data_IF_188500805989
#
_entry.id   IF_188500805989
#
_cell.length_a   1.000
_cell.length_b   1.000
_cell.length_c   1.000
_cell.angle_alpha   90.00
_cell.angle_beta   90.00
_cell.angle_gamma   90.00
#
_symmetry.space_group_name_H-M   'P 1'
#
loop_
_entity.id
_entity.type
_entity.pdbx_description
1 polymer ?
#
# COMPACT_ATOMS: atom_id res chain seq x y z
N UNK A 1 -2.29 -7.46 -24.47
CA UNK A 1 -1.29 -7.00 -24.71
C UNK A 1 -1.03 -5.40 -25.58
N UNK A 2 -0.04 -4.95 -25.26
CA UNK A 2 -0.04 -3.64 -25.75
C UNK A 2 0.38 -3.77 -27.14
N UNK A 3 -0.47 -2.84 -27.75
CA UNK A 3 -0.36 -3.23 -29.27
C UNK A 3 1.30 -2.42 -29.57
N UNK A 4 1.58 -2.95 -30.56
CA UNK A 4 3.75 -2.57 -30.56
C UNK A 4 3.24 -1.30 -31.79
N UNK A 5 3.74 -0.10 -31.60
CA UNK A 5 3.50 0.98 -32.03
C UNK A 5 4.61 1.25 -32.77
N UNK A 6 5.81 -0.08 -33.53
CA UNK A 6 6.87 0.39 -34.01
C UNK A 6 6.39 1.74 -34.98
N UNK A 7 5.98 1.11 -36.27
CA UNK A 7 5.71 2.22 -37.16
C UNK A 7 5.59 3.49 -37.08
N UNK A 8 4.82 3.62 -35.75
CA UNK A 8 4.52 5.14 -35.14
C UNK A 8 6.30 6.02 -34.72
N UNK A 9 6.61 5.15 -34.22
CA UNK A 9 7.35 5.59 -33.28
C UNK A 9 9.26 5.66 -34.61
N UNK A 10 9.57 4.56 -35.56
CA UNK A 10 9.90 4.97 -36.65
C UNK A 10 9.72 6.08 -37.44
N UNK A 11 8.46 6.37 -37.73
CA UNK A 11 8.13 7.72 -38.76
C UNK A 11 8.48 8.62 -37.55
N UNK A 12 7.41 8.89 -36.53
CA UNK A 12 8.57 10.58 -35.58
C UNK A 12 9.79 10.42 -36.08
N UNK A 13 10.97 9.61 -35.29
CA UNK A 13 12.01 9.87 -35.05
C UNK A 13 12.91 9.92 -36.69
N UNK A 14 12.13 9.31 -37.57
CA UNK A 14 12.55 9.89 -38.81
C UNK A 14 12.31 11.34 -39.08
N UNK A 15 11.02 11.76 -39.18
CA UNK A 15 10.51 12.74 -39.02
C UNK A 15 11.62 13.71 -38.19
N UNK A 16 11.72 13.50 -37.29
CA UNK A 16 12.13 14.51 -36.15
C UNK A 16 14.41 14.79 -36.48
N UNK A 17 14.68 13.19 -37.26
CA UNK A 17 16.42 13.74 -38.24
C UNK A 17 15.36 14.61 -39.45
N UNK A 18 14.60 14.44 -40.07
CA UNK A 18 14.48 15.36 -41.23
C UNK A 18 15.09 14.55 -42.64
N UNK A 19 14.69 13.22 -42.23
CA UNK A 19 15.40 12.38 -43.44
C UNK A 19 14.06 11.76 -44.25
N UNK A 20 13.96 11.09 -44.88
CA UNK A 20 12.91 10.61 -46.44
C UNK A 20 12.91 9.15 -46.19
N UNK A 21 11.63 8.39 -46.62
CA UNK A 21 11.44 7.15 -46.34
C UNK A 21 12.80 6.05 -47.00
N UNK A 22 12.96 7.13 -48.36
CA UNK A 22 14.30 6.82 -49.34
C UNK A 22 15.24 6.23 -48.01
N UNK A 23 15.61 7.78 -47.86
CA UNK A 23 17.15 7.74 -47.32
C UNK A 23 17.39 6.48 -45.84
N UNK A 24 16.01 6.35 -45.56
CA UNK A 24 15.92 5.38 -44.27
C UNK A 24 16.30 3.81 -44.76
N UNK A 25 15.54 3.47 -46.12
CA UNK A 25 15.77 2.33 -46.88
C UNK A 25 16.91 2.10 -47.28
N UNK A 26 17.65 2.88 -47.76
CA UNK A 26 18.77 2.93 -48.51
C UNK A 26 19.73 2.63 -47.01
N UNK A 27 19.67 2.88 -46.20
CA UNK A 27 20.74 2.52 -44.91
C UNK A 27 20.11 1.53 -44.62
N UNK A 28 19.04 0.50 -44.54
CA UNK A 28 18.68 -0.51 -44.12
C UNK A 28 18.73 -1.23 -45.16
N UNK A 29 19.14 -1.41 -46.10
CA UNK A 29 19.64 -2.11 -47.55
C UNK A 29 17.68 -2.65 -47.87
N UNK A 30 16.68 -1.57 -47.30
CA UNK A 30 15.03 -2.48 -48.12
C UNK A 30 14.76 -1.28 -48.94
N UNK A 31 13.49 -1.91 -49.10
CA UNK A 31 12.57 -0.88 -50.66
C UNK A 31 12.38 0.00 -49.57
N UNK A 32 11.97 1.26 -50.20
CA UNK A 32 11.33 2.67 -49.92
C UNK A 32 9.60 1.49 -49.12
N UNK A 33 9.26 0.95 -50.69
CA UNK A 33 8.07 0.82 -50.06
C UNK A 33 7.93 -0.60 -48.67
N UNK A 34 8.40 -0.69 -48.32
CA UNK A 34 8.72 -1.93 -47.27
C UNK A 34 9.14 -0.79 -45.80
N UNK A 35 9.65 0.30 -45.92
CA UNK A 35 9.57 1.50 -44.99
C UNK A 35 8.02 2.18 -44.65
N UNK A 36 7.60 2.45 -45.73
CA UNK A 36 6.36 2.97 -45.90
C UNK A 36 5.08 1.88 -45.33
N UNK A 37 5.48 0.67 -45.74
CA UNK A 37 4.44 -0.22 -44.89
C UNK A 37 4.63 -0.86 -43.47
N UNK A 38 5.66 -0.11 -42.76
CA UNK A 38 6.37 -0.24 -41.39
C UNK A 38 5.62 1.28 -40.46
N UNK A 39 6.12 1.90 -41.67
CA UNK A 39 5.03 3.60 -40.84
C UNK A 39 3.60 3.57 -40.72
N UNK A 40 3.14 2.55 -41.50
CA UNK A 40 1.34 2.33 -41.82
C UNK A 40 0.82 1.56 -40.83
N UNK A 41 2.20 0.84 -39.92
CA UNK A 41 1.25 -0.34 -39.42
C UNK A 41 0.53 -1.70 -40.29
N UNK A 42 0.90 -1.74 -41.95
CA UNK A 42 0.48 -2.75 -42.42
C UNK A 42 1.32 -3.77 -42.54
N UNK A 43 2.64 -3.61 -41.90
CA UNK A 43 3.90 -4.83 -42.02
C UNK A 43 4.30 -4.52 -40.25
N UNK A 44 5.08 -5.30 -40.45
CA UNK A 44 6.39 -5.32 -39.31
C UNK A 44 7.93 -5.04 -40.19
N UNK A 45 8.73 -4.62 -39.78
CA UNK A 45 10.65 -5.16 -39.85
C UNK A 45 10.91 -6.34 -39.25
N UNK A 46 11.62 -7.06 -40.00
CA UNK A 46 12.46 -8.01 -39.49
C UNK A 46 13.32 -7.77 -38.50
N UNK A 47 13.01 -8.80 -37.14
CA UNK A 47 13.81 -8.69 -36.41
C UNK A 47 15.19 -8.41 -36.35
N UNK A 48 15.57 -9.00 -37.18
CA UNK A 48 17.31 -8.55 -37.24
C UNK A 48 17.78 -7.56 -37.85
N UNK A 49 16.46 -6.18 -38.44
CA UNK A 49 16.70 -4.96 -38.45
C UNK A 49 16.46 -3.61 -37.23
N UNK A 50 15.91 -4.65 -36.20
CA UNK A 50 15.90 -3.69 -35.15
C UNK A 50 17.36 -3.01 -34.58
N UNK A 51 17.94 -3.81 -34.45
CA UNK A 51 19.31 -2.82 -34.05
C UNK A 51 20.08 -2.14 -34.84
N UNK A 52 19.61 -2.38 -36.35
CA UNK A 52 19.96 -1.13 -37.26
C UNK A 52 19.27 0.16 -37.20
N UNK A 53 17.98 -0.57 -36.62
CA UNK A 53 17.07 0.60 -36.82
C UNK A 53 17.17 1.57 -35.22
N UNK A 54 17.40 0.68 -34.22
CA UNK A 54 17.59 1.43 -33.19
C UNK A 54 19.19 2.27 -33.06
N UNK A 55 20.25 1.52 -33.60
CA UNK A 55 21.35 2.52 -33.60
C UNK A 55 21.22 3.47 -34.80
N UNK A 56 20.72 3.71 -35.88
CA UNK A 56 20.41 4.80 -36.59
C UNK A 56 19.73 5.64 -36.06
N UNK A 57 18.64 5.38 -35.21
CA UNK A 57 18.08 6.63 -34.79
C UNK A 57 18.32 6.90 -33.04
N UNK A 58 19.55 6.20 -32.50
CA UNK A 58 20.70 6.59 -31.39
C UNK A 58 19.01 6.41 -30.45
N UNK A 59 18.18 5.18 -30.06
CA UNK A 59 17.96 4.77 -28.88
C UNK A 59 17.53 3.39 -28.93
N UNK A 60 17.59 3.17 -27.91
CA UNK A 60 17.05 1.54 -27.67
C UNK A 60 16.13 0.77 -28.15
N UNK A 61 16.52 -0.52 -28.47
CA UNK A 61 15.49 -1.12 -29.01
C UNK A 61 13.78 -1.57 -28.46
N UNK A 62 14.08 -1.37 -26.71
CA UNK A 62 13.23 -0.77 -26.10
C UNK A 62 12.33 0.19 -26.42
N UNK A 63 12.63 1.24 -26.58
CA UNK A 63 12.29 2.59 -27.04
C UNK A 63 11.69 2.27 -28.50
N UNK A 64 12.91 1.69 -29.22
CA UNK A 64 12.12 1.10 -30.49
C UNK A 64 10.78 0.89 -30.54
N UNK A 65 10.44 -0.22 -29.83
CA UNK A 65 9.37 -1.48 -30.45
C UNK A 65 7.99 -0.47 -28.63
N UNK A 66 8.71 0.81 -28.29
CA UNK A 66 7.58 1.32 -27.14
C UNK A 66 7.53 0.27 -26.17
N UNK A 67 8.47 -0.41 -25.41
CA UNK A 67 8.30 -1.27 -24.82
C UNK A 67 9.28 -0.56 -23.42
N UNK A 68 8.18 -0.27 -22.47
CA UNK A 68 8.15 0.06 -21.13
C UNK A 68 7.98 -1.72 -19.89
N UNK A 69 9.24 -1.67 -19.80
CA UNK A 69 8.87 -2.93 -18.57
C UNK A 69 9.01 -2.96 -17.22
N UNK A 70 8.94 -0.99 -16.88
CA UNK A 70 9.12 -0.82 -15.22
C UNK A 70 7.57 0.09 -15.48
N UNK A 71 7.10 0.66 -14.25
CA UNK A 71 6.47 1.33 -14.24
C UNK A 71 7.11 2.34 -13.53
N UNK A 72 6.93 3.66 -13.64
CA UNK A 72 7.10 4.28 -12.52
C UNK A 72 6.47 4.47 -10.92
N UNK A 73 7.47 5.39 -9.89
CA UNK A 73 6.83 5.37 -9.16
C UNK A 73 4.86 5.89 -9.26
N UNK A 74 5.05 7.57 -9.83
CA UNK A 74 3.52 7.88 -9.75
C UNK A 74 2.66 7.30 -10.74
N UNK A 75 3.42 6.25 -11.54
CA UNK A 75 2.63 5.72 -12.68
C UNK A 75 1.72 4.44 -11.55
N UNK A 76 2.57 4.11 -10.80
CA UNK A 76 1.84 3.35 -9.36
C UNK A 76 0.71 3.72 -8.79
N UNK A 77 1.41 4.71 -8.39
CA UNK A 77 0.16 5.75 -7.13
C UNK A 77 -1.15 5.88 -8.10
N UNK A 78 -1.02 6.33 -9.54
CA UNK A 78 -2.42 6.26 -10.28
C UNK A 78 -3.35 5.39 -10.52
N UNK A 79 -2.37 4.46 -10.33
CA UNK A 79 -2.97 2.91 -11.04
C UNK A 79 -3.46 2.57 -9.93
N UNK A 80 -3.03 2.70 -8.71
CA UNK A 80 -3.52 1.69 -7.08
C UNK A 80 -4.35 3.13 -7.02
N UNK A 81 -4.46 4.21 -7.53
CA UNK A 81 -6.29 5.06 -6.52
C UNK A 81 -6.92 4.75 -7.91
N UNK A 82 -6.89 4.68 -8.92
CA UNK A 82 -7.94 4.13 -10.06
C UNK A 82 -8.72 2.77 -9.64
N UNK A 83 -7.74 2.35 -9.34
CA UNK A 83 -8.68 0.74 -9.08
C UNK A 83 -9.09 0.57 -7.32
N UNK A 84 -8.71 1.52 -6.48
CA UNK A 84 -9.29 1.40 -5.37
C UNK A 84 -10.76 2.58 -5.30
N UNK A 85 -10.78 3.37 -6.36
CA UNK A 85 -12.12 3.97 -6.89
C UNK A 85 -12.70 2.94 -7.40
N UNK A 86 -12.50 2.15 -7.95
CA UNK A 86 -13.33 0.92 -8.99
C UNK A 86 -14.11 0.54 -8.24
N UNK A 87 -13.24 -0.19 -6.66
CA UNK A 87 -13.46 -1.16 -5.56
C UNK A 87 -14.80 -0.10 -4.95
N UNK A 88 -14.38 0.75 -4.56
CA UNK A 88 -15.74 1.80 -3.51
C UNK A 88 -16.38 1.91 -4.61
N UNK A 89 -16.59 2.27 -5.71
CA UNK A 89 -17.39 2.36 -7.06
C UNK A 89 -18.36 1.42 -6.77
N UNK A 90 -18.67 -0.14 -6.11
CA UNK A 90 -19.10 -1.15 -6.46
C UNK A 90 -18.60 -1.95 -7.64
N UNK A 91 -17.47 -1.72 -8.60
CA UNK A 91 -17.31 -2.48 -9.61
C UNK A 91 -16.29 -3.46 -9.06
N UNK A 92 -16.28 -4.45 -7.67
CA UNK A 92 -15.40 -5.74 -7.74
C UNK A 92 -14.65 -6.01 -8.68
N UNK A 93 -15.55 -7.09 -9.54
CA UNK A 93 -15.11 -8.07 -10.64
C UNK A 93 -13.87 -7.19 -11.53
N UNK A 94 -14.54 -5.74 -11.92
CA UNK A 94 -13.50 -5.41 -12.89
C UNK A 94 -12.70 -5.00 -12.45
N UNK A 95 -12.02 -4.37 -11.03
CA UNK A 95 -11.47 -3.98 -9.91
C UNK A 95 -10.05 -5.28 -10.47
N UNK A 96 -10.89 -6.30 -10.05
CA UNK A 96 -10.27 -7.52 -9.41
C UNK A 96 -8.89 -8.20 -11.33
N UNK A 97 -9.79 -7.83 -12.16
CA UNK A 97 -9.31 -7.99 -13.09
C UNK A 97 -8.17 -7.02 -14.04
N UNK A 98 -8.77 -5.80 -13.69
CA UNK A 98 -7.18 -4.74 -13.73
C UNK A 98 -6.16 -5.01 -12.43
N UNK A 99 -6.16 -5.09 -11.60
CA UNK A 99 -5.36 -5.92 -11.50
C UNK A 99 -4.36 -7.28 -11.79
N UNK A 100 -5.48 -8.15 -12.48
CA UNK A 100 -4.22 -9.15 -13.55
C UNK A 100 -3.59 -8.91 -13.83
N UNK A 101 -4.69 -7.87 -14.68
CA UNK A 101 -3.81 -7.31 -16.24
C UNK A 101 -3.11 -6.44 -16.43
N UNK A 102 -2.81 -5.50 -15.02
CA UNK A 102 -1.42 -5.07 -14.93
C UNK A 102 -0.46 -5.74 -14.37
N UNK A 103 -0.96 -6.83 -13.08
CA UNK A 103 0.67 -8.06 -13.02
C UNK A 103 0.86 -8.58 -14.01
N UNK A 104 -0.29 -9.03 -15.22
CA UNK A 104 0.58 -10.10 -16.67
C UNK A 104 1.37 -8.40 -17.52
N UNK A 105 1.06 -7.73 -17.46
CA UNK A 105 1.94 -6.48 -18.07
C UNK A 105 2.94 -6.09 -17.67
N UNK A 106 2.89 -5.73 -16.33
CA UNK A 106 4.45 -5.69 -15.71
C UNK A 106 4.90 -6.87 -14.89
N UNK A 107 5.15 -7.94 -15.88
CA UNK A 107 5.35 -8.66 -14.94
C UNK A 107 6.46 -9.10 -14.39
N UNK A 108 7.90 -8.46 -14.23
CA UNK A 108 9.17 -8.39 -13.90
C UNK A 108 9.26 -6.56 -12.89
N UNK A 109 8.23 -6.10 -13.11
CA UNK A 109 7.72 -4.66 -12.38
C UNK A 109 7.76 -4.87 -10.60
N UNK A 110 8.70 -5.15 -9.69
CA UNK A 110 8.01 -5.76 -8.56
C UNK A 110 7.41 -4.77 -7.66
N UNK A 111 8.07 -3.58 -7.85
CA UNK A 111 7.20 -2.50 -6.93
C UNK A 111 5.94 -2.33 -7.35
N UNK A 112 5.63 -2.49 -8.87
CA UNK A 112 4.16 -2.40 -9.14
C UNK A 112 3.49 -3.86 -8.70
N UNK A 113 4.15 -4.88 -8.40
CA UNK A 113 3.51 -6.22 -8.49
C UNK A 113 3.13 -6.38 -6.51
N UNK A 114 4.10 -5.78 -6.11
CA UNK A 114 3.57 -5.37 -4.75
C UNK A 114 2.64 -3.92 -4.10
N UNK A 115 2.42 -3.35 -4.64
CA UNK A 115 1.36 -2.73 -5.01
C UNK A 115 0.00 -3.23 -5.37
N UNK A 116 0.07 -4.34 -6.05
CA UNK A 116 -1.15 -5.36 -6.66
C UNK A 116 -1.51 -6.12 -6.10
N UNK A 117 -0.81 -6.89 -4.64
CA UNK A 117 -0.95 -7.81 -3.56
C UNK A 117 -1.38 -6.85 -2.93
N UNK A 118 -1.34 -5.32 -2.35
CA UNK A 118 -1.73 -4.77 -1.26
C UNK A 118 -2.69 -4.22 -1.86
N UNK A 119 -2.99 -4.10 -3.11
CA UNK A 119 -4.49 -3.59 -2.82
C UNK A 119 -5.67 -4.69 -2.96
N UNK A 120 -4.98 -6.24 -3.83
CA UNK A 120 -5.83 -7.33 -3.42
C UNK A 120 -6.07 -7.67 -2.51
N UNK A 121 -5.10 -7.27 -1.02
CA UNK A 121 -5.30 -7.73 0.19
C UNK A 121 -6.42 -6.60 1.09
N UNK A 122 -6.31 -5.42 0.64
CA UNK A 122 -7.21 -4.45 1.32
C UNK A 122 -8.02 -4.43 1.38
N UNK A 123 -8.21 -4.77 -0.16
CA UNK A 123 -10.11 -5.00 -0.34
C UNK A 123 -10.65 -5.90 -0.55
N UNK A 124 -10.22 -7.32 0.01
CA UNK A 124 -10.46 -8.59 -0.13
C UNK A 124 -11.67 -8.97 0.66
N UNK A 125 -11.79 -7.99 1.83
CA UNK A 125 -13.09 -7.88 2.55
C UNK A 125 -14.10 -7.29 2.03
N UNK A 126 -14.27 -6.67 0.58
CA UNK A 126 -15.06 -6.64 -0.26
C UNK A 126 -15.80 -7.03 -1.19
N UNK A 127 -15.41 -8.91 -1.33
CA UNK A 127 -15.65 -9.78 -2.06
C UNK A 127 -16.91 -10.22 -1.54
N UNK A 128 -17.74 -10.42 -2.38
CA UNK A 128 -19.35 -11.43 -2.52
C UNK A 128 -19.10 -12.27 -1.42
N UNK A 129 -18.37 -13.08 -0.80
CA UNK A 129 -18.46 -14.12 -0.14
C UNK A 129 -16.80 -14.82 -0.03
N UNK A 130 -16.92 -15.42 1.08
CA UNK A 130 -15.81 -16.38 1.52
C UNK A 130 -14.46 -16.65 0.79
N UNK A 131 -15.32 -17.13 -0.24
CA UNK A 131 -14.29 -17.74 -1.65
C UNK A 131 -13.74 -17.07 -2.56
N UNK A 132 -13.96 -15.94 -2.60
CA UNK A 132 -13.84 -14.63 -3.03
C UNK A 132 -12.65 -13.80 -2.33
N UNK A 133 -12.69 -13.41 -0.94
CA UNK A 133 -12.11 -12.94 -0.50
C UNK A 133 -10.45 -13.66 0.05
N UNK A 134 -10.70 -15.45 0.12
CA UNK A 134 -9.44 -16.22 -0.04
C UNK A 134 -8.92 -16.64 -1.20
N UNK A 135 -9.39 -16.35 -2.45
CA UNK A 135 -8.52 -16.15 -3.67
C UNK A 135 -8.22 -14.95 -3.73
N UNK A 136 -8.41 -13.60 -3.83
CA UNK A 136 -7.85 -12.67 -3.27
C UNK A 136 -6.92 -12.45 -2.63
N UNK A 137 -6.55 -13.37 -1.39
CA UNK A 137 -5.88 -13.74 -0.61
C UNK A 137 -4.49 -14.36 -1.18
N UNK A 138 -5.03 -15.43 -1.66
CA UNK A 138 -4.11 -16.54 -2.60
C UNK A 138 -3.23 -15.51 -3.63
N UNK A 139 -4.26 -15.08 -4.47
CA UNK A 139 -3.41 -14.55 -5.65
C UNK A 139 -2.03 -13.22 -4.88
N UNK A 140 -2.66 -12.58 -3.66
CA UNK A 140 -1.96 -11.18 -3.38
C UNK A 140 -0.61 -12.20 -2.60
N UNK A 141 -1.01 -13.45 -2.16
CA UNK A 141 -0.15 -14.03 -1.55
C UNK A 141 1.19 -14.78 -2.44
N UNK A 142 0.96 -14.86 -3.61
CA UNK A 142 1.77 -15.16 -4.85
C UNK A 142 2.33 -13.66 -5.18
N UNK A 143 1.66 -13.19 -5.50
CA UNK A 143 2.68 -11.84 -6.11
C UNK A 143 3.38 -11.74 -5.10
N UNK A 144 3.07 -11.65 -3.95
CA UNK A 144 4.72 -11.46 -2.89
C UNK A 144 5.45 -12.39 -2.78
N UNK A 145 5.20 -13.67 -2.95
CA UNK A 145 6.63 -14.66 -2.92
C UNK A 145 7.53 -14.41 -4.31
N UNK A 146 6.82 -13.89 -5.08
CA UNK A 146 7.67 -13.68 -6.85
C UNK A 146 8.03 -12.07 -6.89
N UNK A 147 7.24 -11.59 -5.87
CA UNK A 147 8.81 -9.91 -5.60
C UNK A 147 9.41 -10.38 -4.69
N UNK A 148 9.39 -10.94 -3.56
CA UNK A 148 10.08 -11.48 -2.89
C UNK A 148 11.18 -12.08 -2.57
N UNK A 149 11.09 -13.26 -3.99
CA UNK A 149 12.09 -14.20 -4.39
C UNK A 149 13.08 -12.84 -5.88
N UNK A 150 12.27 -12.02 -6.39
CA UNK A 150 12.69 -11.49 -7.82
C UNK A 150 13.55 -10.29 -7.51
N UNK A 151 13.06 -9.60 -6.46
CA UNK A 151 13.76 -8.23 -6.34
C UNK A 151 15.19 -8.50 -5.83
N UNK A 152 16.05 -7.44 -6.02
CA UNK A 152 16.84 -7.58 -5.58
C UNK A 152 17.00 -5.99 -4.33
N UNK A 153 15.94 -5.50 -4.39
CA UNK A 153 15.81 -3.86 -2.91
C UNK A 153 15.47 -4.74 -1.71
N UNK A 154 16.31 -5.17 -0.71
CA UNK A 154 16.12 -5.68 0.45
C UNK A 154 14.93 -5.26 1.30
N UNK A 155 14.55 -4.12 1.19
CA UNK A 155 13.56 -3.82 1.89
C UNK A 155 11.85 -4.15 1.33
N UNK A 156 12.10 -3.85 -0.56
CA UNK A 156 10.80 -4.72 -1.15
C UNK A 156 10.83 -6.04 -0.69
N UNK A 157 12.11 -6.58 -0.87
CA UNK A 157 11.90 -8.03 -0.44
C UNK A 157 11.19 -8.20 1.35
N UNK A 158 11.81 -8.03 2.13
CA UNK A 158 11.29 -7.65 3.43
C UNK A 158 9.47 -7.29 3.54
N UNK A 159 9.23 -6.67 2.85
CA UNK A 159 8.02 -6.15 3.18
C UNK A 159 6.95 -7.30 2.52
N UNK A 160 7.82 -7.60 0.89
CA UNK A 160 6.53 -8.67 0.30
C UNK A 160 6.61 -9.48 1.47
N UNK A 161 7.39 -10.08 2.04
CA UNK A 161 7.91 -11.15 2.97
C UNK A 161 6.33 -11.18 4.07
N UNK A 162 6.56 -9.95 4.60
CA UNK A 162 5.57 -9.43 5.12
C UNK A 162 3.89 -9.48 5.20
N UNK A 163 3.98 -9.41 4.06
CA UNK A 163 2.64 -9.18 3.04
C UNK A 163 2.02 -10.49 2.92
N UNK A 164 3.27 -11.66 2.37
CA UNK A 164 2.69 -12.79 1.92
C UNK A 164 2.27 -13.46 3.54
N UNK A 165 3.23 -12.98 4.67
CA UNK A 165 2.37 -13.83 5.92
C UNK A 165 1.39 -13.33 6.52
N UNK A 166 0.79 -11.73 6.19
CA UNK A 166 -0.35 -11.49 6.12
C UNK A 166 -1.63 -12.15 5.41
N UNK A 167 -1.06 -12.45 4.37
CA UNK A 167 -2.07 -13.28 3.43
C UNK A 167 -2.01 -14.57 4.21
N UNK A 168 -1.37 -15.59 4.72
CA UNK A 168 -1.26 -16.43 5.05
C UNK A 168 -2.54 -16.69 6.35
N UNK A 169 -2.69 -15.27 7.31
CA UNK A 169 -3.13 -15.47 8.32
C UNK A 169 -4.52 -15.42 7.82
N UNK A 170 -5.15 -14.45 7.18
CA UNK A 170 -5.93 -14.15 6.13
C UNK A 170 -7.00 -15.41 6.08
N UNK A 171 -5.79 -16.51 5.25
CA UNK A 171 -6.23 -17.66 4.62
C UNK A 171 -6.23 -18.81 5.54
N UNK A 172 -6.15 -18.77 7.01
CA UNK A 172 -6.18 -19.61 8.50
C UNK A 172 -4.86 -20.42 8.29
N UNK A 173 -3.97 -19.99 7.71
CA UNK A 173 -2.43 -20.88 7.53
C UNK A 173 -1.56 -20.59 8.79
N UNK A 174 -1.79 -20.23 10.15
CA UNK A 174 -0.74 -20.18 11.26
C UNK A 174 0.81 -20.84 11.12
N UNK A 175 0.79 -22.09 10.62
CA UNK A 175 1.76 -22.69 10.43
C UNK A 175 2.88 -21.97 9.34
N UNK A 176 2.57 -21.90 8.41
CA UNK A 176 3.14 -21.21 6.65
C UNK A 176 3.47 -19.90 7.79
N UNK A 177 2.86 -18.92 8.36
CA UNK A 177 3.59 -17.83 8.78
C UNK A 177 4.66 -18.09 9.91
N UNK A 178 4.64 -19.06 11.01
CA UNK A 178 5.80 -19.01 11.95
C UNK A 178 6.91 -19.88 10.87
N UNK A 179 6.84 -20.53 9.89
CA UNK A 179 7.53 -20.46 9.09
C UNK A 179 8.12 -19.84 8.33
N UNK A 180 7.28 -19.08 7.64
CA UNK A 180 7.83 -17.18 6.99
C UNK A 180 8.60 -16.86 7.93
N UNK A 181 8.04 -16.92 8.92
CA UNK A 181 8.76 -15.80 10.09
C UNK A 181 9.44 -15.98 11.18
N UNK A 182 10.08 -16.94 11.21
CA UNK A 182 11.10 -17.74 11.77
C UNK A 182 12.12 -16.58 12.15
N UNK A 183 12.48 -16.48 13.70
CA UNK A 183 13.42 -15.39 14.16
C UNK A 183 14.32 -15.10 13.92
N UNK A 184 14.90 -13.76 13.25
CA UNK A 184 16.10 -13.96 13.06
C UNK A 184 16.45 -13.07 14.21
N UNK A 185 18.19 -13.75 14.23
CA UNK A 185 18.94 -13.50 15.52
C UNK A 185 19.03 -11.86 16.11
N UNK A 186 18.59 -11.22 17.36
CA UNK A 186 18.39 -10.39 17.91
C UNK A 186 19.44 -9.03 16.63
N UNK A 187 19.40 -8.30 16.59
CA UNK A 187 20.28 -6.99 15.73
C UNK A 187 20.54 -6.32 16.96
N UNK A 188 21.64 -6.01 17.36
CA UNK A 188 22.07 -5.24 18.56
C UNK A 188 21.75 -3.65 18.35
N UNK A 189 21.02 -3.36 17.52
CA UNK A 189 20.53 -2.03 17.11
C UNK A 189 20.07 -1.34 15.85
N UNK A 190 19.34 -0.41 15.81
CA UNK A 190 18.97 -0.08 14.35
C UNK A 190 20.21 0.84 13.80
N UNK A 191 20.15 1.03 12.21
CA UNK A 191 21.36 1.69 11.72
C UNK A 191 21.13 3.21 11.67
N UNK A 192 19.66 3.54 12.07
CA UNK A 192 19.57 5.15 12.33
C UNK A 192 20.35 6.45 12.84
N UNK A 193 20.39 5.82 14.23
CA UNK A 193 21.47 6.79 14.86
C UNK A 193 23.00 6.87 14.47
N UNK A 194 23.34 5.46 13.82
CA UNK A 194 24.97 5.88 13.01
C UNK A 194 24.43 6.73 11.86
N UNK A 195 23.67 6.47 11.06
CA UNK A 195 23.32 7.53 9.95
C UNK A 195 23.43 8.58 10.40
N UNK A 196 22.25 9.24 11.20
CA UNK A 196 22.48 10.50 11.66
C UNK A 196 23.79 10.73 12.15
N UNK A 197 24.17 10.09 12.66
CA UNK A 197 25.78 10.37 13.42
C UNK A 197 26.76 10.86 12.37
N UNK A 198 26.95 9.95 10.79
CA UNK A 198 27.40 10.55 10.13
C UNK A 198 27.15 11.36 9.60
N UNK A 199 25.74 12.02 8.97
CA UNK A 199 25.07 12.41 8.35
C UNK A 199 25.46 14.49 9.49
N UNK A 200 25.72 14.09 10.34
CA UNK A 200 26.10 15.25 11.22
C UNK A 200 27.71 15.50 11.47
N UNK A 201 28.24 14.32 11.50
CA UNK A 201 29.76 14.51 11.40
C UNK A 201 29.92 15.44 9.85
N UNK A 202 29.43 15.10 8.35
CA UNK A 202 29.58 15.43 7.25
C UNK A 202 28.49 16.64 7.02
N UNK A 203 28.30 17.38 8.51
CA UNK A 203 27.84 18.85 8.38
C UNK A 203 26.58 19.08 8.08
N UNK A 204 25.83 18.05 7.99
CA UNK A 204 24.43 18.28 7.70
C UNK A 204 23.47 17.86 8.23
N UNK A 205 23.16 18.50 9.61
CA UNK A 205 22.42 18.25 10.64
C UNK A 205 20.75 18.06 10.25
N UNK A 206 20.17 18.74 9.33
CA UNK A 206 18.87 18.62 8.87
C UNK A 206 18.62 17.12 8.61
N UNK A 207 19.30 16.03 7.60
CA UNK A 207 19.32 15.07 7.39
C UNK A 207 19.20 14.34 8.37
N UNK A 208 20.62 14.18 9.33
CA UNK A 208 20.65 13.49 10.42
C UNK A 208 18.83 13.69 11.24
N UNK A 209 18.55 15.04 11.63
CA UNK A 209 17.02 15.20 12.20
C UNK A 209 16.48 14.40 11.58
N UNK A 210 16.05 14.58 10.21
CA UNK A 210 15.18 13.65 9.23
C UNK A 210 14.72 12.49 9.17
N UNK A 211 16.31 11.72 9.19
CA UNK A 211 16.48 10.11 9.76
C UNK A 211 15.45 9.84 11.26
N UNK A 212 15.98 10.83 11.81
CA UNK A 212 15.96 10.04 13.38
C UNK A 212 14.22 10.91 13.58
N UNK A 213 13.65 11.59 13.28
CA UNK A 213 12.35 11.93 12.81
C UNK A 213 11.29 10.59 12.59
N UNK A 214 12.03 9.87 11.31
CA UNK A 214 11.33 9.21 11.02
C UNK A 214 11.63 7.95 11.50
N UNK A 215 12.91 7.65 11.76
CA UNK A 215 12.66 6.21 12.51
C UNK A 215 11.92 6.18 14.10
N UNK A 216 11.77 7.32 14.93
CA UNK A 216 10.83 7.76 15.94
C UNK A 216 9.36 7.43 15.50
N UNK A 217 9.26 8.53 15.02
CA UNK A 217 7.45 7.92 14.07
C UNK A 217 7.30 6.52 13.22
N UNK A 218 8.23 6.13 13.07
CA UNK A 218 8.07 4.61 12.45
C UNK A 218 7.62 3.28 13.74
N UNK A 219 8.93 4.07 15.01
CA UNK A 219 9.30 3.24 15.92
C UNK A 219 7.75 3.48 17.06
N UNK A 220 6.97 4.38 16.90
CA UNK A 220 5.86 4.92 17.95
C UNK A 220 5.16 4.10 17.24
N UNK A 221 4.47 4.17 16.26
CA UNK A 221 3.22 3.46 15.45
C UNK A 221 3.58 1.88 15.14
N UNK A 222 4.53 1.32 15.36
CA UNK A 222 4.98 -0.09 15.29
C UNK A 222 5.14 -0.40 16.75
N UNK A 223 5.46 0.04 17.86
CA UNK A 223 5.06 -0.22 18.99
C UNK A 223 3.52 0.08 19.68
N UNK A 224 2.65 0.95 18.92
CA UNK A 224 1.16 0.98 19.32
C UNK A 224 0.89 -0.17 18.80
N UNK A 225 1.17 -0.73 17.91
CA UNK A 225 0.50 -1.72 17.15
C UNK A 225 1.10 -3.46 17.83
N UNK A 226 1.95 -3.27 17.91
CA UNK A 226 2.39 -4.33 19.22
C UNK A 226 1.78 -4.69 20.49
N UNK A 227 1.48 -3.50 21.12
CA UNK A 227 0.62 -3.07 22.52
C UNK A 227 -1.20 -4.09 21.74
N UNK A 228 -1.34 -3.11 21.03
CA UNK A 228 -2.85 -3.54 20.69
C UNK A 228 -2.94 -5.55 19.93
N UNK A 229 -1.87 -5.55 19.46
CA UNK A 229 -1.49 -6.91 19.21
C UNK A 229 -1.35 -7.86 20.75
N UNK A 230 -0.57 -6.94 21.54
CA UNK A 230 -0.80 -8.00 23.33
C UNK A 230 -1.55 -8.24 23.69
N UNK A 231 -2.05 -6.89 23.81
CA UNK A 231 -3.56 -7.02 24.36
C UNK A 231 -4.74 -7.85 23.81
N UNK A 232 -4.75 -8.39 22.65
CA UNK A 232 -5.38 -9.21 22.52
C UNK A 232 -5.11 -10.37 22.87
N UNK A 233 -4.04 -10.96 22.94
CA UNK A 233 -3.17 -12.09 23.07
C UNK A 233 -3.28 -11.67 24.76
N UNK A 234 -3.39 -11.23 25.67
CA UNK A 234 -4.08 -11.14 27.02
C UNK A 234 -4.70 -10.53 27.48
N UNK A 235 -5.95 -10.69 26.70
CA UNK A 235 -7.33 -9.88 26.85
C UNK A 235 -7.74 -10.70 28.27
N UNK A 236 -7.86 -12.11 28.65
CA UNK A 236 -8.56 -12.69 29.80
C UNK A 236 -7.43 -12.00 31.37
N UNK A 237 -6.08 -11.45 30.57
CA UNK A 237 -5.37 -12.00 31.91
C UNK A 237 -5.72 -9.92 32.36
N UNK A 238 -6.34 -9.67 33.07
CA UNK A 238 -7.18 -8.89 33.69
C UNK A 238 -5.93 -7.16 33.88
N UNK A 239 -4.70 -7.63 34.82
CA UNK A 239 -3.67 -6.92 35.28
C UNK A 239 -2.77 -6.68 33.97
N UNK A 240 -2.43 -7.82 33.07
CA UNK A 240 -1.72 -7.04 31.95
C UNK A 240 -2.62 -6.22 30.78
N UNK A 241 -3.63 -6.37 30.38
CA UNK A 241 -4.71 -5.87 29.63
C UNK A 241 -4.80 -4.41 30.35
N UNK A 242 -5.27 -4.53 31.46
CA UNK A 242 -5.00 -2.68 31.95
C UNK A 242 -3.92 -2.33 31.86
N UNK A 243 -3.04 -2.64 32.02
CA UNK A 243 -1.41 -2.21 32.16
C UNK A 243 -1.33 -1.80 31.18
N UNK A 244 -1.13 -2.74 30.44
CA UNK A 244 -1.36 -2.19 28.29
C UNK A 244 -2.07 -1.06 28.01
N UNK A 245 -3.00 -0.88 28.29
CA UNK A 245 -4.28 -0.13 27.78
C UNK A 245 -3.86 1.56 28.91
N UNK A 246 -3.26 1.40 29.66
CA UNK A 246 -3.03 2.65 30.28
C UNK A 246 -1.31 2.77 29.45
N UNK A 247 -0.49 2.09 29.27
CA UNK A 247 0.46 2.08 28.40
C UNK A 247 0.29 2.73 27.17
N UNK A 248 -0.67 2.01 26.40
CA UNK A 248 -1.09 2.80 24.96
C UNK A 248 -1.61 3.80 24.98
N UNK A 249 -2.26 4.24 25.96
CA UNK A 249 -3.06 5.56 26.21
C UNK A 249 -2.02 6.81 26.20
N UNK A 250 -1.10 6.50 27.45
CA UNK A 250 0.03 7.11 27.54
C UNK A 250 1.27 7.46 26.53
N UNK A 251 1.50 6.51 25.83
CA UNK A 251 2.39 6.70 24.13
C UNK A 251 1.38 7.85 23.37
N UNK A 252 -0.15 7.63 23.01
CA UNK A 252 -0.71 8.19 22.42
C UNK A 252 -0.74 9.52 22.51
N UNK A 253 -1.44 10.03 23.64
CA UNK A 253 -1.20 11.23 24.31
C UNK A 253 -0.06 11.76 24.07
N UNK A 254 1.37 11.31 24.70
CA UNK A 254 2.53 12.32 24.72
C UNK A 254 3.28 12.52 23.38
N UNK A 255 2.59 11.38 22.25
CA UNK A 255 3.10 11.50 20.79
C UNK A 255 1.79 12.48 19.81
N UNK A 256 0.36 13.26 20.52
CA UNK A 256 -0.70 13.52 20.05
C UNK A 256 -0.66 12.48 18.71
N UNK A 257 -1.11 11.12 18.88
CA UNK A 257 -0.78 10.00 17.81
C UNK A 257 -2.49 10.21 17.27
N UNK A 258 -3.50 10.34 18.09
CA UNK A 258 -4.59 10.93 17.36
C UNK A 258 -5.28 11.51 16.11
N UNK A 259 -4.26 12.48 16.23
CA UNK A 259 -4.21 13.54 14.88
C UNK A 259 -3.05 13.33 14.01
N UNK A 260 -1.40 12.81 14.33
CA UNK A 260 -0.73 12.31 13.77
C UNK A 260 -1.06 11.29 12.82
N UNK A 261 -2.00 10.16 13.23
CA UNK A 261 -2.62 8.56 12.67
C UNK A 261 -3.14 7.99 12.72
N UNK A 262 -4.46 9.00 12.90
CA UNK A 262 -6.04 8.70 13.35
C UNK A 262 -5.80 7.12 13.30
N UNK A 263 -5.86 6.32 11.96
CA UNK A 263 -6.09 5.25 11.72
C UNK A 263 -5.67 4.13 12.44
N UNK A 264 -4.50 4.41 13.34
CA UNK A 264 -3.77 3.42 14.34
C UNK A 264 -4.85 3.40 15.43
N UNK A 265 -4.98 4.80 15.94
CA UNK A 265 -5.71 5.56 17.34
C UNK A 265 -7.36 4.60 16.93
N UNK A 266 -7.66 4.51 15.93
CA UNK A 266 -9.46 3.61 15.31
C UNK A 266 -8.91 2.22 15.96
N UNK A 267 -7.67 1.83 15.54
CA UNK A 267 -7.64 0.08 15.67
C UNK A 267 -6.99 -0.24 16.95
N UNK A 268 -6.58 0.45 17.73
CA UNK A 268 -6.17 0.76 19.23
C UNK A 268 -7.36 0.92 20.15
N UNK A 269 -8.06 1.90 19.64
CA UNK A 269 -9.60 1.58 20.15
C UNK A 269 -11.01 0.52 20.21
N UNK A 270 -10.59 -0.14 18.95
CA UNK A 270 -10.95 -1.17 18.51
C UNK A 270 -10.81 -1.97 19.91
N UNK A 271 -9.65 -2.26 19.79
CA UNK A 271 -9.05 -3.46 20.79
C UNK A 271 -9.06 -3.37 21.75
N UNK A 272 -8.84 -2.26 22.07
CA UNK A 272 -9.68 -1.99 23.91
C UNK A 272 -10.80 -2.33 24.19
N UNK A 273 -11.60 -1.65 23.10
CA UNK A 273 -13.09 -1.99 23.57
C UNK A 273 -13.89 -3.66 23.89
N UNK A 274 -13.00 -4.39 22.96
CA UNK A 274 -12.71 -5.61 22.67
C UNK A 274 -12.26 -6.52 23.97
N UNK A 275 -11.54 -6.20 24.22
CA UNK A 275 -10.58 -6.37 25.43
C UNK A 275 -10.95 -6.47 26.82
N UNK A 276 -12.24 -5.08 26.67
CA UNK A 276 -12.98 -4.86 28.24
C UNK A 276 -14.13 -5.54 28.03
N UNK A 277 -14.80 -5.92 26.71
CA UNK A 277 -15.83 -6.55 26.90
C UNK A 277 -15.85 -8.41 27.24
N UNK A 278 -14.82 -8.60 26.61
CA UNK A 278 -13.74 -9.97 27.02
C UNK A 278 -13.82 -9.75 28.97
N UNK A 279 -13.28 -8.98 29.46
CA UNK A 279 -13.56 -9.28 30.85
C UNK A 279 -14.98 -8.78 31.37
N UNK A 280 -15.90 -8.77 30.62
CA UNK A 280 -17.28 -8.20 31.35
C UNK A 280 -17.66 -6.94 31.50
N UNK A 281 -16.33 -5.86 31.56
CA UNK A 281 -15.99 -4.67 31.88
C UNK A 281 -17.22 -3.60 30.51
N UNK A 282 -18.78 -3.80 30.82
CA UNK A 282 -19.24 -3.21 29.26
C UNK A 282 -19.38 -1.36 29.51
N UNK A 283 -18.84 -0.98 31.13
CA UNK A 283 -19.30 0.41 30.98
C UNK A 283 -17.87 0.69 30.15
N UNK A 284 -16.26 0.22 30.34
CA UNK A 284 -15.25 1.06 29.91
C UNK A 284 -15.24 0.35 28.57
N UNK A 285 -15.55 -0.28 28.08
CA UNK A 285 -15.68 -0.58 26.61
C UNK A 285 -16.46 0.04 26.24
N UNK A 286 -17.99 0.96 26.58
CA UNK A 286 -18.36 1.78 25.84
C UNK A 286 -17.64 3.06 26.13
N UNK A 287 -17.02 3.68 27.45
CA UNK A 287 -16.24 4.95 26.94
C UNK A 287 -15.05 4.83 26.15
N UNK A 288 -14.70 3.63 25.85
CA UNK A 288 -13.40 3.54 24.79
C UNK A 288 -14.39 3.86 23.20
N UNK A 289 -15.79 3.29 23.03
CA UNK A 289 -16.40 3.36 21.61
C UNK A 289 -16.29 5.00 21.09
N UNK A 290 -17.67 5.43 23.19
CA UNK A 290 -17.20 6.61 22.38
C UNK A 290 -16.15 7.72 22.35
N UNK A 291 -14.60 7.58 23.03
CA UNK A 291 -13.60 8.05 21.97
C UNK A 291 -13.44 7.58 20.74
N UNK A 292 -13.34 6.64 20.41
CA UNK A 292 -13.61 5.67 18.75
C UNK A 292 -14.81 7.01 18.09
N UNK A 293 -15.79 6.84 19.06
CA UNK A 293 -16.97 7.76 17.67
C UNK A 293 -16.51 8.63 17.48
N UNK A 294 -15.88 9.70 18.44
CA UNK A 294 -15.31 11.02 18.68
C UNK A 294 -14.45 11.27 17.73
N UNK A 295 -13.55 10.49 17.66
CA UNK A 295 -12.54 10.66 16.76
C UNK A 295 -12.55 10.16 15.39
N UNK A 296 -13.42 9.26 15.12
CA UNK A 296 -14.56 9.20 13.71
C UNK A 296 -15.23 10.26 12.93
N UNK A 297 -15.80 11.08 13.89
CA UNK A 297 -16.74 11.82 13.37
C UNK A 297 -16.45 13.14 13.45
N UNK A 298 -15.08 13.24 14.35
CA UNK A 298 -14.08 14.53 14.15
C UNK A 298 -13.80 15.01 13.34
N UNK A 299 -12.75 15.83 13.13
CA UNK A 299 -11.65 16.51 11.92
C UNK A 299 -10.96 15.43 11.70
N UNK A 300 -10.69 14.12 11.04
CA UNK A 300 -9.37 13.04 10.55
C UNK A 300 -10.17 13.32 8.77
N UNK A 301 -11.06 14.19 8.34
CA UNK A 301 -11.21 13.44 6.74
C UNK A 301 -10.47 15.00 6.05
N UNK A 302 -10.08 14.96 5.01
CA UNK A 302 -9.56 13.49 4.19
C UNK A 302 -8.47 12.74 5.30
N UNK A 303 -8.92 11.18 5.31
CA UNK A 303 -8.13 10.67 6.11
C UNK A 303 -6.47 10.81 5.60
N UNK A 304 -5.58 11.04 6.40
CA UNK A 304 -4.04 11.01 5.81
C UNK A 304 -3.51 11.04 7.10
N UNK A 305 -1.82 10.87 6.74
CA UNK A 305 -1.05 10.90 7.69
C UNK A 305 -0.77 12.63 7.84
N UNK A 306 -0.43 13.06 9.21
CA UNK A 306 0.32 14.55 9.65
C UNK A 306 1.37 14.50 10.22
N UNK A 307 1.67 15.79 10.46
CA UNK A 307 3.06 16.35 10.85
C UNK A 307 2.65 17.07 11.76
N UNK A 308 3.23 17.37 12.89
CA UNK A 308 3.08 18.70 13.71
C UNK A 308 4.45 19.30 13.73
N UNK A 309 4.56 19.98 15.13
CA UNK A 309 5.57 21.05 15.11
C UNK A 309 7.21 20.16 15.86
N UNK A 310 6.82 18.87 15.83
CA UNK A 310 7.87 17.81 16.53
C UNK A 310 8.41 17.22 15.61
N UNK A 311 7.35 16.87 14.48
CA UNK A 311 7.89 16.02 13.75
C UNK A 311 7.71 16.92 12.10
N UNK A 312 8.54 18.02 12.01
CA UNK A 312 8.46 19.00 11.09
C UNK A 312 9.02 18.49 9.71
N UNK A 313 9.64 17.79 10.13
CA UNK A 313 10.82 16.75 8.68
C UNK A 313 9.96 15.72 8.04
N UNK A 314 8.77 15.49 8.55
CA UNK A 314 8.30 14.17 7.57
C UNK A 314 7.53 14.43 6.17
N UNK A 315 6.57 15.59 5.81
CA UNK A 315 6.12 15.60 4.86
C UNK A 315 6.82 14.71 3.63
N UNK A 316 8.01 15.93 2.94
CA UNK A 316 9.13 14.78 2.20
C UNK A 316 9.04 13.48 2.38
N UNK A 317 9.28 13.42 3.83
CA UNK A 317 9.65 11.61 4.32
C UNK A 317 8.11 10.52 3.70
N UNK A 318 6.89 11.36 3.52
CA UNK A 318 5.89 10.63 3.71
C UNK A 318 5.69 10.43 1.82
N UNK A 319 6.67 11.52 0.66
CA UNK A 319 6.33 11.83 -0.28
C UNK A 319 7.07 10.44 -1.02
N UNK A 320 8.41 10.44 -0.49
CA UNK A 320 9.88 10.03 -1.27
C UNK A 320 9.38 8.39 -0.75
N UNK A 321 9.30 8.01 0.34
CA UNK A 321 9.44 6.77 1.34
C UNK A 321 8.54 5.93 1.05
N UNK A 322 7.07 6.84 1.36
CA UNK A 322 6.01 5.86 1.21
C UNK A 322 5.42 5.80 -0.28
N UNK A 323 4.90 4.23 -0.46
CA UNK A 323 4.53 4.00 -1.84
C UNK A 323 3.42 5.13 -2.26
N UNK A 324 2.60 5.33 -1.19
CA UNK A 324 0.81 6.07 -1.44
C UNK A 324 1.55 7.34 -0.85
N UNK A 325 2.45 8.15 -0.70
CA UNK A 325 2.32 9.25 0.21
C UNK A 325 1.84 9.24 1.67
N UNK A 326 0.83 10.03 1.80
CA UNK A 326 0.06 10.28 3.06
C UNK A 326 -0.85 9.69 3.13
N UNK A 327 -1.19 9.44 2.13
CA UNK A 327 -2.79 8.52 1.61
C UNK A 327 -3.18 7.06 2.26
N UNK A 328 -4.42 6.32 2.93
CA UNK A 328 -4.80 5.52 2.67
C UNK A 328 -4.49 4.67 1.79
N UNK A 329 -4.64 3.44 1.62
CA UNK A 329 -4.86 2.41 0.61
C UNK A 329 -6.35 2.05 0.27
N UNK A 330 -7.27 2.71 0.73
CA UNK A 330 -8.24 2.43 0.65
C UNK A 330 -9.36 4.00 0.06
N UNK A 331 -10.08 4.23 -0.62
CA UNK A 331 -10.83 5.49 -0.53
C UNK A 331 -11.89 5.67 0.72
N UNK A 332 -12.07 6.85 0.86
CA UNK A 332 -12.59 7.80 2.18
C UNK A 332 -13.84 6.90 2.44
N UNK A 333 -14.93 6.42 1.05
CA UNK A 333 -15.86 5.80 1.50
C UNK A 333 -16.02 4.48 2.07
N UNK A 334 -15.02 3.83 1.61
CA UNK A 334 -14.99 2.04 1.84
C UNK A 334 -14.20 2.25 3.12
N UNK A 335 -13.52 3.34 3.53
CA UNK A 335 -12.70 3.77 4.96
C UNK A 335 -13.99 4.22 6.44
N UNK A 336 -14.91 4.75 5.51
CA UNK A 336 -15.70 5.53 6.40
C UNK A 336 -17.12 4.16 7.06
N UNK A 337 -17.06 3.72 5.71
CA UNK A 337 -18.31 2.35 6.14
C UNK A 337 -17.56 1.50 6.65
N UNK A 338 -16.20 0.70 6.81
CA UNK A 338 -15.51 -0.22 7.42
C UNK A 338 -15.49 0.34 8.94
N UNK A 339 -15.36 1.76 9.01
CA UNK A 339 -15.25 2.29 10.64
C UNK A 339 -17.05 1.72 11.52
N UNK A 340 -17.80 1.98 10.70
CA UNK A 340 -18.95 1.91 10.75
C UNK A 340 -18.86 0.27 11.46
N UNK A 341 -19.03 -0.53 10.15
CA UNK A 341 -18.67 -1.69 10.59
C UNK A 341 -18.39 -2.17 11.50
N UNK A 342 -16.83 -2.10 11.73
CA UNK A 342 -16.03 -2.32 13.52
C UNK A 342 -16.85 -2.20 14.34
N UNK A 343 -17.67 -1.27 14.93
CA UNK A 343 -18.41 -1.33 15.83
C UNK A 343 -19.96 -1.71 15.83
N UNK A 344 -20.34 -1.64 14.36
CA UNK A 344 -22.11 -2.07 14.78
C UNK A 344 -22.08 -2.90 14.36
N UNK A 345 -21.80 -4.00 13.13
CA UNK A 345 -21.23 -5.45 13.14
C UNK A 345 -20.59 -6.75 13.81
N UNK A 346 -19.73 -5.74 14.91
CA UNK A 346 -18.63 -6.64 15.31
C UNK A 346 -19.64 -7.61 16.45
N UNK A 347 -19.33 -8.62 16.15
CA UNK A 347 -20.14 -9.38 17.14
C UNK A 347 -20.03 -9.76 18.84
N UNK A 348 -18.52 -9.16 18.72
CA UNK A 348 -18.08 -9.21 20.50
C UNK A 348 -18.91 -7.76 20.63
N UNK A 349 -19.64 -6.89 20.64
CA UNK A 349 -20.06 -5.96 21.36
C UNK A 349 -22.09 -6.31 20.53
N UNK A 350 -22.32 -7.13 19.97
CA UNK A 350 -23.62 -7.91 20.21
C UNK A 350 -24.54 -7.53 21.87
N UNK A 351 -23.88 -8.11 22.41
CA UNK A 351 -24.20 -8.16 23.76
C UNK A 351 -24.60 -6.57 24.51
N UNK A 352 -24.13 -5.55 23.66
CA UNK A 352 -24.35 -4.07 23.94
C UNK A 352 -25.44 -3.29 23.53
N UNK A 353 -26.51 -4.20 22.41
CA UNK A 353 -27.74 -3.18 21.26
C UNK A 353 -28.51 -2.82 21.80
N UNK A 354 -28.72 -3.39 23.31
CA UNK A 354 -29.97 -2.74 24.20
C UNK A 354 -29.02 -1.87 25.09
N UNK A 355 -28.11 -1.27 25.09
CA UNK A 355 -28.10 -0.14 25.58
C UNK A 355 -28.09 0.88 25.30
N UNK A 356 -28.80 2.04 25.36
CA UNK A 356 -28.77 3.43 24.97
C UNK A 356 -27.66 4.34 24.85
N UNK A 357 -26.62 4.24 25.35
CA UNK A 357 -25.46 4.86 24.53
C UNK A 357 -24.56 4.07 23.75
N UNK A 358 -24.85 2.56 23.17
CA UNK A 358 -24.47 2.26 22.13
C UNK A 358 -25.20 2.52 21.30
N UNK A 359 -26.28 2.72 20.99
CA UNK A 359 -27.37 2.88 20.15
C UNK A 359 -26.93 4.37 19.94
N UNK A 360 -26.66 5.33 20.28
CA UNK A 360 -26.32 6.48 19.67
C UNK A 360 -25.15 6.53 19.12
N UNK A 361 -23.88 5.48 19.68
CA UNK A 361 -22.89 5.52 19.10
C UNK A 361 -22.60 4.92 17.84
N UNK A 362 -23.71 4.02 17.23
CA UNK A 362 -24.18 3.41 16.20
C UNK A 362 -24.68 4.61 15.01
N UNK A 363 -25.51 5.03 15.84
CA UNK A 363 -26.44 5.90 14.87
C UNK A 363 -25.37 7.07 14.32
N UNK A 364 -24.70 7.73 15.93
CA UNK A 364 -23.31 8.68 15.19
C UNK A 364 -23.32 8.33 13.80
N UNK A 365 -21.99 6.86 13.75
CA UNK A 365 -21.52 6.30 13.18
C UNK A 365 -21.79 6.61 11.91
N UNK A 366 -23.31 6.04 12.08
CA UNK A 366 -23.75 5.62 10.36
C UNK A 366 -24.31 7.66 9.64
N UNK A 367 -24.60 8.23 10.56
CA UNK A 367 -24.76 9.39 10.06
C UNK A 367 -23.64 10.09 9.41
N UNK A 368 -22.29 9.62 10.21
CA UNK A 368 -21.21 10.14 9.25
C UNK A 368 -20.40 9.16 8.09
N UNK A 369 -21.04 8.00 7.70
CA UNK A 369 -21.30 7.43 6.33
C UNK A 369 -21.96 8.04 5.30
N UNK A 370 -23.11 8.74 4.98
CA UNK A 370 -23.61 9.04 4.38
C UNK A 370 -23.45 10.92 4.14
N UNK A 371 -21.83 11.24 4.66
CA UNK A 371 -21.29 12.19 4.31
C UNK A 371 -20.28 11.87 3.88
#
# INVERSE_FOLDING_TARGET
>A
MKEIHLGRIIAENRRKRRITQDELAEFLGVSKAAVSKWETETSYPDILLLPGLASYFDISIDELIGYEPQMDKEGIRKMYRAIAEEFASGSFEPAVEHCREYARKYYSCYPLLFQIALILINHSMLAPDQKGMEKMAEEAAELSRRVKTGTDDPNLGRNALHLEACCMLVLRRPEEVLKLLEPEPPMTGTPEPLLASAWKMSGNANEAAKILQAAIYKNMITFLNLLSSYMEVCAEDREKFEESCRRLCAVAEVFRTDKLHPGIMLTCYITMAQGWMVLGEREKALEVLERYTELVCGDIYPMRLKVDEYFDLLDDWFEQELSLGEYPPRDESVIRHSMTQAVAENPVFAGLADEPRFRKIVERLGRQEEI
#
